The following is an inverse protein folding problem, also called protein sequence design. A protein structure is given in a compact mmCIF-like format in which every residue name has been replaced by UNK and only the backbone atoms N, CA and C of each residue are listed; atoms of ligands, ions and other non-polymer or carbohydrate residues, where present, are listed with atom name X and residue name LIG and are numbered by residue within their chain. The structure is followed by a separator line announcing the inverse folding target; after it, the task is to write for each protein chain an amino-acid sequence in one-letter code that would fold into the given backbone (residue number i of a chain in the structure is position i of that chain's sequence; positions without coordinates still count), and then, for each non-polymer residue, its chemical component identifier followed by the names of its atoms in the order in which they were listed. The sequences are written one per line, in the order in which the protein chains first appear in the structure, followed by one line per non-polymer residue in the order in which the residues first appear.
data_IF_364819469622
#
_entry.id   IF_364819469622
#
_cell.length_a   1.000
_cell.length_b   1.000
_cell.length_c   1.000
_cell.angle_alpha   90.00
_cell.angle_beta   90.00
_cell.angle_gamma   90.00
#
_symmetry.space_group_name_H-M   'P 1'
#
loop_
_entity.id
_entity.type
_entity.pdbx_description
1 polymer ?
#
# COMPACT_ATOMS: atom_id res chain seq x y z
N UNK A 1 -19.33 9.69 5.20
CA UNK A 1 -17.53 9.20 5.04
C UNK A 1 -17.53 7.80 5.40
N UNK A 2 -17.16 6.78 4.20
CA UNK A 2 -16.98 5.55 4.09
C UNK A 2 -15.89 5.48 5.06
N UNK A 3 -15.51 3.80 5.83
CA UNK A 3 -13.78 3.99 6.72
C UNK A 3 -14.27 2.73 6.58
N UNK A 4 -12.52 2.32 6.25
CA UNK A 4 -11.73 0.90 5.98
C UNK A 4 -12.51 0.18 7.17
N UNK A 5 -13.35 -1.08 6.67
CA UNK A 5 -13.67 -2.40 7.95
C UNK A 5 -12.77 -3.33 7.45
N UNK A 6 -12.03 -4.15 8.40
CA UNK A 6 -11.51 -5.03 8.14
C UNK A 6 -12.46 -6.36 8.19
N UNK A 7 -12.39 -7.33 6.65
CA UNK A 7 -13.17 -8.35 6.11
C UNK A 7 -12.59 -9.42 6.75
N UNK A 8 -11.68 -9.56 6.47
CA UNK A 8 -10.61 -11.04 6.98
C UNK A 8 -9.21 -10.85 6.55
N UNK A 9 -8.55 -11.34 7.67
CA UNK A 9 -7.15 -11.59 7.54
C UNK A 9 -6.69 -12.90 7.16
N UNK A 10 -5.81 -13.29 6.74
CA UNK A 10 -4.73 -14.07 6.36
C UNK A 10 -3.50 -14.37 6.42
N UNK A 11 -3.01 -15.62 6.36
CA UNK A 11 -1.85 -15.39 6.79
C UNK A 11 -0.55 -14.97 6.01
N UNK A 12 -0.58 -13.91 5.24
CA UNK A 12 0.26 -13.19 4.81
C UNK A 12 -0.58 -11.67 4.30
N UNK A 13 -1.47 -11.47 4.48
CA UNK A 13 -2.40 -9.85 4.09
C UNK A 13 -3.48 -9.57 5.05
N UNK A 14 -3.83 -9.14 5.31
CA UNK A 14 -5.35 -7.98 5.85
C UNK A 14 -5.92 -7.98 4.56
N UNK A 15 -7.20 -7.95 4.65
CA UNK A 15 -7.98 -7.48 3.61
C UNK A 15 -9.15 -6.89 4.18
N UNK A 16 -9.20 -5.34 3.81
CA UNK A 16 -10.05 -4.59 4.26
C UNK A 16 -11.26 -4.28 3.19
N UNK A 17 -11.94 -3.44 3.58
CA UNK A 17 -13.15 -3.08 2.59
C UNK A 17 -13.98 -1.72 3.16
N UNK A 18 -13.80 -0.88 1.80
CA UNK A 18 -14.47 0.25 1.60
C UNK A 18 -15.61 0.82 0.51
N UNK A 19 -16.37 0.86 0.48
CA UNK A 19 -17.64 1.22 -0.23
C UNK A 19 -17.82 -0.58 -0.81
N UNK A 20 -17.54 -0.38 -2.64
CA UNK A 20 -17.41 -1.24 -3.44
C UNK A 20 -16.02 -1.96 -3.96
N UNK A 21 -14.99 -1.37 -2.92
CA UNK A 21 -13.57 -1.61 -3.12
C UNK A 21 -12.65 -2.48 -2.15
N UNK A 22 -12.11 -3.54 -2.40
CA UNK A 22 -11.60 -4.56 -1.75
C UNK A 22 -9.80 -3.97 -1.34
N UNK A 23 -9.36 -3.72 -0.30
CA UNK A 23 -7.90 -3.17 0.03
C UNK A 23 -6.82 -4.50 0.31
N UNK A 24 -6.12 -4.84 -0.09
CA UNK A 24 -5.56 -6.28 0.22
C UNK A 24 -4.06 -5.21 0.93
N UNK A 25 -3.61 -5.67 2.00
CA UNK A 25 -2.54 -4.92 2.53
C UNK A 25 -1.54 -6.35 3.25
N UNK A 26 -0.54 -6.41 2.22
CA UNK A 26 0.36 -7.52 3.06
C UNK A 26 0.87 -7.32 4.57
N UNK A 27 1.03 -8.42 5.02
CA UNK A 27 1.72 -8.15 6.72
C UNK A 27 2.96 -8.55 6.51
N UNK A 28 3.57 -9.10 5.44
CA UNK A 28 5.19 -9.03 5.48
C UNK A 28 5.64 -7.82 5.14
N UNK A 29 6.46 -6.87 5.82
CA UNK A 29 7.36 -6.25 5.64
C UNK A 29 7.95 -5.99 4.87
N UNK A 30 7.61 -5.28 3.43
CA UNK A 30 8.59 -4.96 2.28
C UNK A 30 9.57 -4.04 2.39
N UNK A 31 11.19 -4.87 2.07
CA UNK A 31 12.27 -3.43 1.65
C UNK A 31 12.58 -2.67 0.26
N UNK A 32 12.38 -1.53 0.70
CA UNK A 32 13.07 -1.13 -1.42
C UNK A 32 14.54 -0.73 -0.81
N UNK A 33 15.61 -1.03 -1.54
CA UNK A 33 17.03 0.35 -1.48
C UNK A 33 16.94 1.38 -1.76
N UNK A 34 17.48 1.96 -0.62
CA UNK A 34 17.45 3.82 -1.03
C UNK A 34 18.48 3.56 -1.99
N UNK A 35 18.06 3.39 -2.84
CA UNK A 35 18.94 3.93 -4.42
C UNK A 35 19.03 5.38 -4.61
N UNK A 36 19.98 5.80 -3.69
CA UNK A 36 21.20 6.94 -3.95
C UNK A 36 20.97 7.86 -5.28
N UNK A 37 19.64 8.38 -6.14
CA UNK A 37 19.40 8.47 -7.42
C UNK A 37 20.98 9.71 -7.74
N UNK A 38 21.75 9.91 -6.49
CA UNK A 38 23.32 10.33 -6.60
C UNK A 38 24.28 9.65 -5.95
N UNK A 39 24.93 8.84 -6.27
CA UNK A 39 26.07 8.00 -6.39
C UNK A 39 26.47 7.51 -7.78
N UNK A 40 27.18 7.73 -8.20
CA UNK A 40 28.08 6.63 -8.75
C UNK A 40 29.21 6.96 -7.98
N UNK A 41 29.78 5.40 -7.89
CA UNK A 41 30.81 4.87 -6.47
C UNK A 41 30.56 5.23 -4.99
N UNK A 42 29.88 3.78 -4.28
CA UNK A 42 31.04 3.74 -3.59
C UNK A 42 30.70 2.22 -3.00
N UNK A 43 31.63 1.71 -2.65
CA UNK A 43 31.41 0.09 -1.95
C UNK A 43 30.58 -0.15 -0.83
N UNK A 44 29.87 -1.29 -1.33
CA UNK A 44 28.43 -2.10 -0.21
C UNK A 44 29.70 -2.21 0.55
N UNK A 45 28.77 -1.79 1.74
CA UNK A 45 29.01 -2.63 3.60
C UNK A 45 28.07 -1.82 4.37
N UNK A 46 26.89 -2.31 4.58
CA UNK A 46 26.43 -2.18 5.92
C UNK A 46 25.15 -2.80 5.57
N UNK A 47 25.11 -4.04 6.32
CA UNK A 47 23.29 -4.18 6.10
C UNK A 47 22.21 -3.77 6.77
N UNK A 48 21.10 -3.34 6.44
CA UNK A 48 19.85 -2.99 6.48
C UNK A 48 19.91 -1.43 6.82
N UNK A 49 20.94 -0.50 6.64
CA UNK A 49 20.64 0.76 6.94
C UNK A 49 20.17 1.77 5.87
N UNK A 50 20.00 1.36 4.51
CA UNK A 50 19.88 1.64 3.30
C UNK A 50 18.44 1.46 2.78
N UNK A 51 17.40 0.58 3.65
CA UNK A 51 16.24 0.11 3.07
C UNK A 51 15.14 1.08 3.84
N UNK A 52 14.08 1.48 2.74
CA UNK A 52 13.07 2.15 3.36
C UNK A 52 12.11 1.00 3.46
N UNK A 53 11.29 1.11 4.40
CA UNK A 53 9.86 0.06 4.74
C UNK A 53 8.59 0.22 3.87
N UNK A 54 8.11 -0.37 3.60
CA UNK A 54 7.21 -0.07 2.49
C UNK A 54 6.29 -1.49 2.67
N UNK A 55 5.06 -1.11 1.53
CA UNK A 55 3.67 -2.10 1.67
C UNK A 55 3.32 -1.65 0.56
N UNK A 56 3.22 -2.64 -0.16
CA UNK A 56 2.58 -2.89 -1.44
C UNK A 56 1.14 -3.10 -1.52
N UNK A 57 -0.09 -1.97 -1.24
CA UNK A 57 -1.34 -2.26 -1.24
C UNK A 57 -1.62 -2.69 -2.46
N UNK A 58 -3.04 -3.26 -2.72
CA UNK A 58 -3.47 -3.84 -3.67
C UNK A 58 -5.35 -3.56 -3.55
N UNK A 59 -5.93 -2.57 -4.61
CA UNK A 59 -7.07 -1.94 -4.60
C UNK A 59 -7.72 -2.93 -5.37
N UNK A 60 -9.02 -2.99 -5.49
CA UNK A 60 -9.66 -4.26 -6.41
C UNK A 60 -11.28 -3.85 -6.37
N UNK A 61 -11.94 -3.58 -7.38
CA UNK A 61 -13.46 -2.99 -7.56
C UNK A 61 -14.26 -4.75 -7.46
N UNK A 62 -14.85 -4.39 -6.49
CA UNK A 62 -15.71 -6.08 -6.20
C UNK A 62 -16.61 -6.24 -7.06
N UNK A 63 -17.60 -5.05 -7.61
CA UNK A 63 -18.66 -4.99 -8.69
C UNK A 63 -18.57 -5.59 -10.23
N UNK A 64 -17.27 -5.30 -10.37
CA UNK A 64 -16.51 -5.43 -11.97
C UNK A 64 -16.22 -6.68 -12.20
N UNK A 65 -16.84 -7.74 -12.74
CA UNK A 65 -16.06 -9.18 -12.76
C UNK A 65 -14.81 -9.25 -13.58
N UNK A 66 -13.94 -8.28 -14.64
CA UNK A 66 -12.89 -7.96 -15.28
C UNK A 66 -12.04 -7.33 -14.70
N UNK A 67 -10.69 -7.74 -13.76
CA UNK A 67 -9.23 -7.11 -13.83
C UNK A 67 -9.16 -5.30 -13.39
N UNK A 68 -9.93 -4.81 -12.70
CA UNK A 68 -10.41 -3.79 -12.06
C UNK A 68 -9.39 -3.59 -10.65
N UNK A 69 -8.38 -3.84 -11.09
CA UNK A 69 -7.13 -3.93 -9.43
C UNK A 69 -6.14 -2.81 -9.98
N UNK A 70 -5.78 -1.88 -8.83
CA UNK A 70 -4.54 -1.25 -8.61
C UNK A 70 -3.35 -1.35 -8.09
N UNK A 71 -2.64 -1.51 -7.99
CA UNK A 71 -1.49 -1.92 -6.73
C UNK A 71 -0.71 -0.12 -6.67
N UNK A 72 -0.74 -0.26 -5.48
CA UNK A 72 0.52 1.23 -5.02
C UNK A 72 1.71 0.52 -3.96
N UNK A 73 2.54 1.23 -4.35
CA UNK A 73 3.58 0.65 -2.94
C UNK A 73 3.33 2.37 -1.85
N UNK A 74 3.34 2.36 -0.98
CA UNK A 74 3.29 3.27 0.20
C UNK A 74 4.50 3.06 1.56
N UNK A 75 5.07 4.53 1.75
CA UNK A 75 5.90 3.83 3.23
C UNK A 75 4.95 4.15 4.57
N UNK A 76 5.76 3.49 5.15
CA UNK A 76 4.76 2.30 5.95
C UNK A 76 4.96 2.93 7.50
N UNK A 77 3.64 3.84 7.30
CA UNK A 77 2.55 3.81 8.69
C UNK A 77 1.90 3.36 8.50
N UNK A 78 1.01 2.22 9.24
CA UNK A 78 -0.22 1.52 9.05
C UNK A 78 -0.86 2.34 8.85
N UNK A 79 -0.81 3.35 10.42
CA UNK A 79 -1.92 4.17 11.21
C UNK A 79 -2.33 5.36 9.88
N UNK A 80 -0.72 5.77 9.32
CA UNK A 80 -1.15 6.68 8.59
C UNK A 80 -2.23 6.22 7.29
N UNK A 81 -1.88 5.01 6.71
CA UNK A 81 -2.15 4.54 5.42
C UNK A 81 -3.41 4.05 5.55
N UNK A 82 -4.51 4.04 6.41
CA UNK A 82 -5.58 3.80 6.43
C UNK A 82 -6.41 5.11 6.76
N UNK A 83 -6.33 6.01 7.75
CA UNK A 83 -6.55 7.68 7.25
C UNK A 83 -6.22 8.01 5.88
N UNK A 84 -4.66 7.54 5.27
CA UNK A 84 -4.98 8.54 3.57
C UNK A 84 -5.94 7.82 3.03
N UNK A 85 -5.98 6.11 2.83
CA UNK A 85 -7.06 5.61 2.33
C UNK A 85 -8.39 5.94 2.09
N UNK A 86 -8.76 6.21 3.10
CA UNK A 86 -10.43 6.85 3.69
C UNK A 86 -10.49 8.14 3.53
N UNK A 87 -9.04 9.54 3.52
CA UNK A 87 -9.65 10.55 3.02
C UNK A 87 -9.43 10.52 1.65
N UNK A 88 -9.04 9.68 1.10
CA UNK A 88 -8.44 9.85 -0.84
C UNK A 88 -9.91 9.06 -1.08
N UNK A 89 -10.67 8.41 -0.68
CA UNK A 89 -11.85 7.48 -1.13
C UNK A 89 -12.64 8.92 -1.05
N UNK A 90 -12.57 9.08 0.36
CA UNK A 90 -14.10 10.06 0.19
C UNK A 90 -13.59 11.79 0.31
N UNK A 91 -12.76 12.19 -0.52
CA UNK A 91 -12.23 13.25 -0.99
C UNK A 91 -12.41 13.51 -2.72
N UNK A 92 -11.69 14.07 -3.12
CA UNK A 92 -10.73 14.15 -4.24
C UNK A 92 -9.52 14.03 -4.61
N UNK A 93 -8.84 13.56 -3.43
CA UNK A 93 -7.46 13.32 -3.51
C UNK A 93 -6.96 11.91 -4.79
N UNK A 94 -5.98 12.01 -5.41
CA UNK A 94 -6.10 11.10 -6.60
C UNK A 94 -4.30 10.57 -6.20
N UNK A 95 -4.17 10.05 -4.72
CA UNK A 95 -3.14 9.32 -4.54
C UNK A 95 -3.33 7.60 -5.09
N UNK A 96 -4.46 7.39 -4.73
CA UNK A 96 -4.87 5.81 -5.11
C UNK A 96 -5.92 5.80 -6.30
N UNK A 97 -5.50 4.80 -6.97
CA UNK A 97 -6.33 4.57 -8.53
C UNK A 97 -7.71 3.71 -7.83
N UNK A 98 -8.74 3.96 -7.48
CA UNK A 98 -10.40 3.36 -7.30
C UNK A 98 -10.73 2.87 -8.53
N UNK A 99 -10.54 2.05 -9.46
CA UNK A 99 -10.76 1.27 -10.71
C UNK A 99 -11.65 -0.20 -10.55
#
# INVERSE_FOLDING_TARGET
MEKLVLKKETKKSYIYEIGQYKVTVPIEDQYIPIQDRHKRHLDIIEENKNMIPCCTITIENTTLKKKNKSTKRCVQDPNKLFEELERDYNGKRSQFRWV
#
